data_IF_322827592127
#
_entry.id   IF_322827592127
#
_cell.length_a   1.000
_cell.length_b   1.000
_cell.length_c   1.000
_cell.angle_alpha   90.00
_cell.angle_beta   90.00
_cell.angle_gamma   90.00
#
_symmetry.space_group_name_H-M   'P 1'
#
loop_
_entity.id
_entity.type
_entity.pdbx_description
1 polymer ?
#
# COMPACT_ATOMS: atom_id res chain seq x y z
N UNK A 1 -23.78 -3.71 24.75
CA UNK A 1 -23.41 -5.04 25.06
C UNK A 1 -24.25 -5.80 24.41
N UNK A 2 -23.38 -7.30 23.67
CA UNK A 2 -24.20 -8.01 23.29
C UNK A 2 -23.51 -9.47 24.16
N UNK A 3 -24.52 -10.44 24.92
CA UNK A 3 -24.16 -11.72 25.21
C UNK A 3 -23.93 -12.55 24.77
N UNK A 4 -22.82 -13.22 24.41
CA UNK A 4 -22.35 -14.59 23.46
C UNK A 4 -21.70 -15.43 24.56
N UNK A 5 -22.97 -16.44 25.77
CA UNK A 5 -22.09 -17.45 26.43
C UNK A 5 -21.31 -16.62 27.76
N UNK A 6 -22.06 -16.72 28.67
CA UNK A 6 -21.78 -16.72 29.96
C UNK A 6 -20.39 -16.22 30.32
N UNK A 7 -19.78 -15.60 29.33
CA UNK A 7 -17.95 -14.69 29.46
C UNK A 7 -18.46 -13.26 29.00
N UNK A 8 -18.65 -12.38 30.08
CA UNK A 8 -18.36 -10.99 29.57
C UNK A 8 -16.79 -11.04 28.61
N UNK A 9 -16.99 -10.87 27.24
CA UNK A 9 -15.60 -10.93 26.96
C UNK A 9 -15.11 -8.96 26.72
N UNK A 10 -14.37 -8.96 27.59
CA UNK A 10 -13.53 -7.48 27.34
C UNK A 10 -13.18 -6.81 26.39
N UNK A 11 -13.66 -5.96 26.05
CA UNK A 11 -12.45 -5.02 24.60
C UNK A 11 -11.91 -4.03 25.63
N UNK A 12 -10.79 -3.86 25.64
CA UNK A 12 -9.60 -2.81 25.71
C UNK A 12 -9.19 -2.15 24.62
N UNK A 13 -10.02 -0.51 24.37
CA UNK A 13 -9.28 0.36 23.35
C UNK A 13 -7.96 0.61 24.04
N UNK A 14 -6.90 0.54 23.66
CA UNK A 14 -5.66 1.26 23.16
C UNK A 14 -5.86 3.00 23.07
N UNK A 15 -5.10 3.24 23.99
CA UNK A 15 -4.76 4.94 23.66
C UNK A 15 -4.19 5.36 22.08
N UNK A 16 -4.50 6.33 21.63
CA UNK A 16 -4.34 6.46 19.93
C UNK A 16 -2.86 6.46 19.63
N UNK A 17 -2.76 6.11 18.62
CA UNK A 17 -1.48 6.48 18.24
C UNK A 17 -0.92 6.92 16.68
N UNK A 18 0.42 7.31 16.83
CA UNK A 18 0.60 8.32 15.34
C UNK A 18 0.82 6.91 14.41
N UNK A 19 -0.10 6.75 13.43
CA UNK A 19 0.06 6.08 12.32
C UNK A 19 0.82 5.49 11.72
N UNK A 20 1.67 4.24 11.35
CA UNK A 20 2.50 4.54 10.42
C UNK A 20 1.95 4.65 8.65
N UNK A 21 2.61 4.96 7.85
CA UNK A 21 2.32 5.70 6.96
C UNK A 21 2.34 4.60 5.99
N UNK A 22 1.33 4.24 5.06
CA UNK A 22 0.71 2.93 4.49
C UNK A 22 -0.29 3.45 3.06
N UNK A 23 0.15 2.86 2.08
CA UNK A 23 -0.49 3.32 1.03
C UNK A 23 -2.34 3.64 0.96
N UNK A 24 -3.39 2.40 2.10
CA UNK A 24 -4.46 2.95 2.29
C UNK A 24 -5.07 3.20 3.21
N UNK A 25 -3.52 3.81 4.28
CA UNK A 25 -4.43 4.90 5.01
C UNK A 25 -4.06 6.73 4.34
N UNK A 26 -2.86 6.41 3.09
CA UNK A 26 -3.53 8.06 2.50
C UNK A 26 -4.52 8.04 1.61
N UNK A 27 -4.59 6.69 1.17
CA UNK A 27 -6.20 6.72 0.11
C UNK A 27 -7.50 7.30 1.26
N UNK A 28 -8.05 6.25 2.28
CA UNK A 28 -8.54 6.49 3.00
C UNK A 28 -9.15 7.25 4.57
N UNK A 29 -7.80 7.41 5.25
CA UNK A 29 -7.25 7.65 6.13
C UNK A 29 -7.32 6.78 6.71
N UNK A 30 -5.85 7.09 8.11
CA UNK A 30 -5.88 5.97 9.15
C UNK A 30 -6.93 5.80 10.24
N UNK A 31 -7.13 6.91 10.20
CA UNK A 31 -8.64 6.79 11.39
C UNK A 31 -9.79 6.05 10.97
N UNK A 32 -9.68 5.43 9.56
CA UNK A 32 -10.69 5.03 9.43
C UNK A 32 -10.55 2.88 9.64
N UNK A 33 -9.51 2.78 10.23
CA UNK A 33 -9.20 1.25 10.28
C UNK A 33 -9.19 1.36 11.71
N UNK A 34 -9.90 -0.12 12.30
CA UNK A 34 -9.35 -0.16 13.23
C UNK A 34 -9.20 -1.94 13.64
N UNK A 35 -8.11 -1.99 14.02
CA UNK A 35 -7.29 -3.43 14.01
C UNK A 35 -7.60 -3.91 15.88
N UNK A 36 -8.50 -4.80 15.17
CA UNK A 36 -8.37 -5.63 16.75
C UNK A 36 -7.90 -7.09 16.58
N UNK A 37 -6.73 -6.97 18.01
CA UNK A 37 -6.31 -8.44 18.01
C UNK A 37 -6.85 -9.10 19.28
N UNK A 38 -7.06 -10.39 18.25
CA UNK A 38 -8.02 -11.51 19.66
C UNK A 38 -6.44 -12.50 19.73
N UNK A 39 -6.59 -13.30 20.97
CA UNK A 39 -6.00 -13.99 22.27
C UNK A 39 -5.93 -14.95 21.37
N UNK A 40 -5.24 -15.84 21.52
CA UNK A 40 -5.14 -17.70 20.55
C UNK A 40 -6.34 -18.33 21.58
N UNK A 41 -6.76 -17.98 23.03
CA UNK A 41 -7.42 -18.37 23.80
C UNK A 41 -9.04 -18.34 23.12
N UNK A 42 -9.12 -16.87 22.66
CA UNK A 42 -11.10 -16.68 21.93
C UNK A 42 -11.24 -17.93 21.04
N UNK A 43 -12.27 -18.43 21.15
CA UNK A 43 -12.40 -19.43 19.92
C UNK A 43 -12.89 -18.86 18.92
N UNK A 44 -12.91 -19.75 18.00
CA UNK A 44 -12.81 -18.75 16.23
C UNK A 44 -14.11 -18.68 15.68
N UNK A 45 -15.22 -19.41 16.09
CA UNK A 45 -16.22 -19.13 16.28
C UNK A 45 -17.05 -18.01 16.51
N UNK A 46 -16.35 -17.56 17.84
CA UNK A 46 -16.82 -16.30 18.74
C UNK A 46 -16.38 -15.08 17.85
N UNK A 47 -15.13 -15.18 17.14
CA UNK A 47 -15.07 -13.95 15.99
C UNK A 47 -15.94 -14.16 15.10
N UNK A 48 -15.92 -15.40 14.54
CA UNK A 48 -17.00 -15.57 13.40
C UNK A 48 -18.30 -14.66 13.88
N UNK A 49 -18.63 -14.85 14.38
CA UNK A 49 -20.20 -14.60 15.01
C UNK A 49 -19.91 -12.73 15.28
N UNK A 50 -19.00 -12.15 15.54
CA UNK A 50 -18.92 -11.04 15.94
C UNK A 50 -18.94 -10.11 13.96
N UNK A 51 -17.73 -11.33 12.69
CA UNK A 51 -17.93 -11.05 11.46
C UNK A 51 -19.32 -11.18 11.42
N UNK A 52 -19.83 -11.95 11.52
CA UNK A 52 -21.47 -12.42 10.49
C UNK A 52 -22.53 -11.75 11.15
N UNK A 53 -22.73 -11.56 12.48
CA UNK A 53 -23.50 -10.21 13.43
C UNK A 53 -23.18 -9.17 12.49
N UNK A 54 -22.07 -8.94 12.61
CA UNK A 54 -21.61 -7.25 12.52
C UNK A 54 -22.54 -7.08 10.65
N UNK A 55 -22.37 -8.43 9.74
CA UNK A 55 -23.12 -7.74 8.48
C UNK A 55 -24.27 -7.33 8.65
N UNK A 56 -25.40 -7.85 9.32
CA UNK A 56 -26.77 -7.22 10.05
C UNK A 56 -26.75 -5.73 10.61
N UNK A 57 -25.85 -5.70 11.52
CA UNK A 57 -26.00 -5.08 12.94
C UNK A 57 -24.64 -4.82 12.88
N UNK A 58 -23.42 -4.12 12.00
CA UNK A 58 -22.07 -3.64 12.13
C UNK A 58 -21.51 -3.24 13.40
N UNK A 59 -20.62 -3.51 13.89
CA UNK A 59 -20.13 -2.92 15.03
C UNK A 59 -20.29 -1.66 15.16
N UNK A 60 -20.87 -1.25 15.74
CA UNK A 60 -20.87 0.21 16.23
C UNK A 60 -19.93 0.57 17.40
N UNK A 61 -19.15 1.35 16.98
CA UNK A 61 -18.35 1.79 18.24
C UNK A 61 -17.62 3.03 17.84
N UNK A 62 -17.71 3.74 18.64
CA UNK A 62 -17.76 4.78 19.40
C UNK A 62 -18.22 5.98 18.05
N UNK A 63 -19.36 5.48 17.78
CA UNK A 63 -20.07 6.50 16.64
C UNK A 63 -19.76 6.25 15.35
N UNK A 64 -18.97 4.81 14.94
CA UNK A 64 -18.98 4.48 13.67
C UNK A 64 -19.05 3.27 13.42
N UNK A 65 -19.72 3.01 12.21
CA UNK A 65 -19.63 1.65 11.88
C UNK A 65 -18.79 0.93 10.87
N UNK A 66 -18.53 -0.20 11.26
CA UNK A 66 -17.38 -0.86 10.54
C UNK A 66 -17.42 -1.95 10.37
N UNK A 67 -17.22 -2.46 8.80
CA UNK A 67 -17.12 -3.21 7.75
C UNK A 67 -16.03 -4.10 8.13
N UNK A 68 -15.72 -5.58 8.04
CA UNK A 68 -14.53 -6.60 8.42
C UNK A 68 -14.30 -5.97 6.96
N UNK A 69 -12.83 -6.40 6.74
CA UNK A 69 -11.72 -5.67 5.96
C UNK A 69 -10.80 -7.25 5.55
N UNK A 70 -9.81 -7.54 6.47
CA UNK A 70 -8.80 -8.55 6.27
C UNK A 70 -8.43 -9.30 7.51
N UNK A 71 -8.40 -10.50 7.20
CA UNK A 71 -7.45 -10.69 8.54
C UNK A 71 -6.09 -11.35 8.52
N UNK A 72 -5.07 -11.76 9.70
CA UNK A 72 -3.71 -12.46 9.97
C UNK A 72 -4.00 -13.06 10.45
N UNK A 73 -4.44 -14.56 10.51
CA UNK A 73 -5.00 -15.65 10.98
C UNK A 73 -3.84 -16.35 11.45
N UNK A 74 -3.04 -16.68 10.54
CA UNK A 74 -1.66 -17.37 11.59
C UNK A 74 -0.34 -16.94 12.36
N UNK A 75 -0.69 -15.69 12.89
CA UNK A 75 0.03 -15.82 14.30
C UNK A 75 -0.72 -15.37 15.18
N UNK A 76 -0.63 -15.26 16.26
CA UNK A 76 -1.09 -14.94 17.62
C UNK A 76 -0.37 -13.54 18.09
N UNK A 77 -0.62 -12.69 18.62
CA UNK A 77 -1.99 -12.41 18.52
C UNK A 77 -3.00 -12.06 16.92
N UNK A 78 -3.94 -13.36 16.95
CA UNK A 78 -4.78 -12.92 15.67
C UNK A 78 -5.27 -11.54 15.66
N UNK A 79 -5.11 -11.14 14.07
CA UNK A 79 -5.18 -9.76 13.84
C UNK A 79 -6.64 -9.53 12.84
N UNK A 80 -7.02 -9.08 13.35
CA UNK A 80 -8.66 -8.60 12.02
C UNK A 80 -8.42 -7.01 11.99
N UNK A 81 -8.63 -6.60 10.81
CA UNK A 81 -9.23 -5.04 10.19
C UNK A 81 -10.22 -5.22 9.86
N UNK A 82 -11.07 -4.05 10.00
CA UNK A 82 -12.15 -3.67 10.05
C UNK A 82 -11.79 -1.89 9.64
N UNK A 83 -13.14 -1.69 8.73
CA UNK A 83 -13.06 -0.39 8.29
C UNK A 83 -14.17 0.42 8.67
N UNK A 84 -14.07 1.56 8.96
CA UNK A 84 -15.44 2.67 8.91
C UNK A 84 -15.76 3.27 8.11
N UNK A 85 -16.69 2.19 7.73
CA UNK A 85 -17.86 2.99 6.47
C UNK A 85 -18.66 4.01 6.50
N UNK A 86 -19.23 3.89 7.81
CA UNK A 86 -19.73 5.02 7.89
C UNK A 86 -20.12 6.13 9.27
N UNK A 87 -20.52 7.14 9.68
CA UNK A 87 -21.15 7.28 11.25
C UNK A 87 -19.63 8.79 11.33
N UNK A 88 -20.31 8.82 13.07
CA UNK A 88 -19.63 10.46 13.29
C UNK A 88 -17.85 10.89 12.17
N UNK A 89 -17.89 12.14 11.79
CA UNK A 89 -16.82 12.48 11.05
C UNK A 89 -16.48 11.58 9.47
N UNK A 90 -17.05 10.94 9.23
CA UNK A 90 -17.76 10.38 7.59
C UNK A 90 -18.28 11.28 7.19
N UNK A 91 -18.74 12.08 5.96
CA UNK A 91 -19.50 12.69 5.27
C UNK A 91 -20.09 11.79 4.47
N UNK A 92 -21.51 11.63 4.32
CA UNK A 92 -22.51 10.85 3.53
C UNK A 92 -21.67 10.69 2.10
N UNK A 93 -20.87 11.76 1.07
CA UNK A 93 -20.44 11.53 0.20
C UNK A 93 -18.46 10.67 -0.03
N UNK A 94 -18.33 10.70 1.48
CA UNK A 94 -17.12 9.55 1.67
C UNK A 94 -17.70 8.56 2.38
N UNK A 95 -18.68 7.98 2.21
CA UNK A 95 -19.14 6.69 2.74
C UNK A 95 -18.06 5.47 1.86
N UNK A 96 -17.76 4.80 1.93
CA UNK A 96 -17.61 3.47 1.68
C UNK A 96 -17.40 2.24 2.30
N UNK A 97 -17.78 1.08 1.57
CA UNK A 97 -17.99 -0.13 2.05
C UNK A 97 -16.77 -0.59 2.25
N UNK A 98 -16.04 -1.73 3.20
CA UNK A 98 -15.58 -2.68 3.07
C UNK A 98 -15.64 -3.44 1.96
N UNK A 99 -16.07 -3.51 0.81
CA UNK A 99 -16.44 -4.43 -0.34
C UNK A 99 -15.34 -3.55 -1.22
N UNK A 100 -16.40 -1.99 -1.45
CA UNK A 100 -15.17 -0.84 -1.94
C UNK A 100 -13.32 -0.72 -1.70
N UNK A 101 -13.23 -1.14 -0.56
CA UNK A 101 -12.05 -1.01 -0.38
C UNK A 101 -11.31 -2.18 -0.37
N UNK A 102 -11.70 -3.61 -1.06
CA UNK A 102 -11.32 -4.73 -1.14
C UNK A 102 -11.25 -4.63 -2.21
N UNK A 103 -12.15 -3.82 -3.59
CA UNK A 103 -12.39 -4.11 -4.51
C UNK A 103 -11.29 -2.31 -5.88
N UNK A 104 -10.61 -1.41 -4.84
CA UNK A 104 -9.72 -0.58 -4.64
C UNK A 104 -8.31 -1.34 -4.57
N UNK A 105 -8.05 -2.21 -3.52
CA UNK A 105 -7.00 -3.06 -3.19
C UNK A 105 -6.47 -4.11 -4.35
N UNK A 106 -7.52 -4.87 -4.68
CA UNK A 106 -7.72 -5.98 -5.92
C UNK A 106 -8.94 -6.17 -6.53
N UNK A 107 -9.34 -5.08 -7.81
CA UNK A 107 -10.21 -4.96 -8.44
C UNK A 107 -10.83 -6.46 -8.91
N UNK A 108 -11.76 -6.97 -9.12
CA UNK A 108 -12.00 -8.14 -9.01
C UNK A 108 -12.04 -7.98 -10.45
N UNK A 109 -12.44 -7.30 -11.68
CA UNK A 109 -12.68 -7.22 -12.89
C UNK A 109 -11.53 -7.43 -13.61
N UNK A 110 -10.38 -7.34 -12.71
CA UNK A 110 -9.00 -7.41 -13.48
C UNK A 110 -8.14 -8.77 -12.60
N UNK A 111 -9.21 -9.09 -11.51
CA UNK A 111 -8.26 -10.76 -11.02
C UNK A 111 -9.13 -11.60 -10.72
N UNK A 112 -10.17 -11.70 -11.30
CA UNK A 112 -11.25 -12.93 -11.27
C UNK A 112 -10.61 -14.14 -10.99
N UNK A 113 -9.55 -14.65 -11.17
CA UNK A 113 -8.83 -15.54 -11.02
C UNK A 113 -8.15 -15.71 -9.76
N UNK A 114 -7.53 -14.33 -9.24
CA UNK A 114 -7.44 -15.00 -7.71
C UNK A 114 -8.11 -15.66 -6.42
N UNK A 115 -7.84 -16.47 -6.44
CA UNK A 115 -8.38 -17.42 -5.32
C UNK A 115 -8.53 -16.08 -3.94
N UNK A 116 -9.58 -16.14 -3.00
CA UNK A 116 -9.79 -15.66 -1.88
C UNK A 116 -8.56 -15.29 -0.85
N UNK A 117 -7.70 -16.31 -0.81
CA UNK A 117 -6.61 -16.56 -0.38
C UNK A 117 -5.12 -15.63 -0.82
N UNK A 118 -5.37 -15.43 -2.40
CA UNK A 118 -4.48 -15.03 -2.53
C UNK A 118 -4.71 -13.48 -2.40
N UNK A 119 -6.19 -13.15 -2.45
CA UNK A 119 -6.79 -11.72 -2.40
C UNK A 119 -6.36 -11.08 -1.37
N UNK A 120 -6.53 -11.95 0.15
CA UNK A 120 -6.49 -11.67 1.11
C UNK A 120 -5.15 -11.08 1.34
N UNK A 121 -4.28 -12.06 0.61
CA UNK A 121 -2.73 -11.28 0.53
C UNK A 121 -2.20 -9.99 -0.28
N UNK A 122 -2.75 -10.06 -1.09
CA UNK A 122 -3.16 -8.54 -1.30
C UNK A 122 -3.28 -7.57 -0.99
N UNK A 123 -4.51 -7.51 -0.38
CA UNK A 123 -5.00 -6.30 0.63
C UNK A 123 -3.99 -6.04 1.75
N UNK A 124 -3.46 -6.92 2.14
CA UNK A 124 -2.38 -7.00 3.22
C UNK A 124 -1.12 -5.88 2.52
N UNK A 125 -0.95 -6.27 1.57
CA UNK A 125 0.28 -5.66 0.83
C UNK A 125 0.20 -3.89 1.01
N UNK A 126 -1.10 -2.95 1.31
CA UNK A 126 -1.14 -2.19 0.74
C UNK A 126 -1.24 -1.78 2.06
N UNK A 127 -1.25 -2.41 3.47
CA UNK A 127 -1.00 -2.08 4.71
C UNK A 127 0.61 -1.93 5.21
N UNK A 128 1.46 -2.47 3.79
CA UNK A 128 3.37 -1.81 4.14
C UNK A 128 3.08 -0.77 4.59
N UNK A 129 4.02 -0.59 5.21
CA UNK A 129 5.11 0.23 5.61
C UNK A 129 5.76 0.91 4.70
N UNK A 130 5.22 1.90 3.78
CA UNK A 130 6.06 2.55 2.47
C UNK A 130 6.12 4.27 2.60
N UNK A 131 7.11 4.73 1.66
CA UNK A 131 7.23 6.03 1.47
C UNK A 131 6.66 6.20 0.14
N UNK A 132 5.62 7.56 -0.17
CA UNK A 132 5.66 7.15 -1.56
C UNK A 132 6.37 8.54 -1.44
N UNK A 133 6.78 8.07 -3.14
CA UNK A 133 8.31 8.69 -3.76
C UNK A 133 7.54 9.38 -4.91
N UNK A 134 6.81 9.52 -5.70
CA UNK A 134 6.45 10.26 -6.45
C UNK A 134 5.54 9.55 -7.31
N UNK A 135 4.52 10.10 -8.55
CA UNK A 135 3.83 9.67 -9.02
C UNK A 135 4.31 9.03 -10.45
N UNK A 136 4.21 7.96 -11.13
CA UNK A 136 5.17 7.49 -12.46
C UNK A 136 4.40 8.18 -13.13
N UNK A 137 5.27 8.87 -14.75
CA UNK A 137 4.06 9.39 -15.31
C UNK A 137 3.40 8.30 -16.50
N UNK A 138 3.05 8.43 -17.21
CA UNK A 138 2.34 7.63 -18.14
C UNK A 138 2.90 6.92 -19.65
N UNK A 139 2.69 5.76 -19.53
CA UNK A 139 3.71 4.87 -20.55
C UNK A 139 5.66 4.83 -20.60
N UNK A 140 5.37 4.99 -19.27
CA UNK A 140 7.04 4.64 -18.57
C UNK A 140 7.33 2.83 -17.96
N UNK A 141 6.44 2.29 -17.47
CA UNK A 141 6.51 0.78 -16.96
C UNK A 141 6.15 0.23 -17.90
N UNK A 142 6.92 -1.06 -18.06
CA UNK A 142 7.19 -1.90 -19.13
C UNK A 142 6.97 -3.40 -18.20
N UNK A 143 6.26 -4.17 -18.16
CA UNK A 143 5.98 -5.57 -18.50
C UNK A 143 6.93 -6.88 -18.74
N UNK A 144 7.75 -6.97 -18.53
CA UNK A 144 8.94 -8.17 -19.21
C UNK A 144 8.69 -9.73 -18.85
N UNK A 145 9.37 -10.49 -19.37
CA UNK A 145 8.98 -12.01 -18.94
C UNK A 145 9.92 -12.14 -17.54
N UNK A 146 10.12 -13.11 -16.97
CA UNK A 146 10.95 -13.57 -15.99
C UNK A 146 12.13 -13.99 -16.98
N UNK A 147 13.54 -14.03 -15.86
CA UNK A 147 14.61 -14.32 -16.71
C UNK A 147 14.63 -15.49 -16.26
N UNK A 148 14.61 -16.81 -17.06
CA UNK A 148 14.85 -17.96 -16.69
C UNK A 148 15.73 -18.71 -16.95
N UNK A 149 16.45 -19.52 -16.09
CA UNK A 149 17.63 -20.50 -16.56
C UNK A 149 17.44 -21.63 -17.30
N UNK A 150 18.04 -21.65 -18.22
CA UNK A 150 18.42 -22.64 -19.64
C UNK A 150 18.23 -24.10 -19.09
N UNK A 151 18.48 -24.23 -18.09
CA UNK A 151 18.96 -25.56 -17.28
C UNK A 151 17.96 -25.21 -16.22
N UNK A 152 17.05 -26.63 -16.15
CA UNK A 152 15.96 -26.63 -15.03
C UNK A 152 15.17 -25.20 -14.86
N UNK A 153 14.73 -24.61 -15.59
CA UNK A 153 13.37 -23.70 -15.67
C UNK A 153 13.09 -22.83 -14.53
N UNK A 154 14.24 -22.65 -13.58
CA UNK A 154 14.34 -21.89 -12.30
C UNK A 154 13.89 -19.77 -12.70
N UNK A 155 13.32 -19.64 -12.29
CA UNK A 155 13.44 -18.14 -12.16
C UNK A 155 14.50 -17.29 -11.62
N UNK A 156 15.10 -16.58 -12.19
CA UNK A 156 16.37 -16.10 -12.14
C UNK A 156 16.31 -14.52 -11.58
N UNK A 157 14.86 -13.78 -11.47
CA UNK A 157 14.75 -12.59 -11.41
C UNK A 157 13.53 -12.20 -10.42
N UNK A 158 13.17 -13.34 -10.11
CA UNK A 158 11.97 -13.76 -8.89
C UNK A 158 12.33 -12.32 -8.27
N UNK A 159 10.75 -11.63 -7.91
CA UNK A 159 10.69 -9.85 -7.55
C UNK A 159 11.73 -8.73 -8.02
N UNK A 160 12.57 -9.31 -8.78
CA UNK A 160 13.49 -7.92 -9.13
C UNK A 160 13.37 -7.35 -10.79
N UNK A 161 13.14 -6.35 -10.90
CA UNK A 161 13.27 -5.31 -11.81
C UNK A 161 13.78 -3.86 -12.01
N UNK A 162 13.97 -3.16 -13.31
CA UNK A 162 15.15 -2.56 -13.75
C UNK A 162 14.73 -1.36 -13.51
N UNK A 163 15.26 -0.12 -13.39
CA UNK A 163 14.71 1.25 -13.86
C UNK A 163 15.60 1.92 -14.08
N UNK A 164 15.56 2.67 -15.33
CA UNK A 164 16.44 4.02 -15.68
C UNK A 164 17.28 5.21 -14.69
N UNK A 165 18.01 5.64 -15.01
CA UNK A 165 18.81 6.36 -14.39
C UNK A 165 17.59 7.79 -14.16
N UNK A 166 17.26 8.18 -15.22
CA UNK A 166 15.99 9.56 -14.85
C UNK A 166 14.92 8.98 -13.90
N UNK A 167 14.90 7.57 -14.17
CA UNK A 167 13.38 7.19 -12.86
C UNK A 167 13.90 6.62 -11.83
N UNK A 168 14.69 6.22 -11.39
CA UNK A 168 15.89 6.41 -9.84
C UNK A 168 15.91 7.54 -9.41
N UNK A 169 17.04 8.75 -9.94
CA UNK A 169 16.60 10.01 -9.69
C UNK A 169 15.16 10.24 -9.01
N UNK A 170 14.40 10.29 -10.05
CA UNK A 170 13.05 10.95 -10.01
C UNK A 170 12.37 10.20 -8.83
N UNK A 171 12.79 8.73 -8.36
CA UNK A 171 12.46 7.98 -7.22
C UNK A 171 12.72 8.89 -6.24
N UNK A 172 14.47 9.17 -6.17
CA UNK A 172 14.82 9.94 -4.72
C UNK A 172 14.75 11.34 -4.59
N UNK A 173 14.48 12.06 -5.41
CA UNK A 173 14.16 13.32 -5.60
C UNK A 173 12.59 13.69 -4.82
N UNK A 174 11.55 12.89 -5.21
CA UNK A 174 10.07 12.57 -4.30
C UNK A 174 10.27 12.03 -3.36
N UNK A 175 10.93 10.74 -2.87
CA UNK A 175 11.41 10.77 -1.67
C UNK A 175 11.63 11.54 -0.62
N UNK A 176 12.81 12.01 -1.10
CA UNK A 176 12.96 13.48 -0.11
C UNK A 176 12.56 14.43 0.12
N UNK A 177 11.68 14.94 -1.34
CA UNK A 177 10.38 16.40 -0.85
C UNK A 177 9.41 15.30 0.41
N UNK A 178 9.35 14.27 -0.12
CA UNK A 178 8.18 13.86 0.99
C UNK A 178 8.84 13.65 2.43
N UNK A 179 9.89 13.44 2.81
CA UNK A 179 10.20 13.20 3.85
C UNK A 179 10.52 14.95 4.85
N UNK A 180 11.41 15.79 3.75
CA UNK A 180 11.26 16.98 4.07
C UNK A 180 9.86 17.89 4.73
N UNK A 181 8.92 17.76 3.63
CA UNK A 181 7.41 18.52 3.88
C UNK A 181 6.97 17.71 5.40
N UNK A 182 7.13 16.39 5.55
CA UNK A 182 6.71 15.93 6.80
C UNK A 182 7.46 15.72 8.15
N UNK A 183 8.37 16.49 8.04
CA UNK A 183 9.65 16.79 9.11
C UNK A 183 9.39 18.51 9.23
N UNK A 184 8.74 18.84 8.48
CA UNK A 184 8.00 20.37 8.62
C UNK A 184 7.06 20.21 9.10
N UNK A 185 6.12 19.99 8.94
CA UNK A 185 4.32 19.58 9.53
C UNK A 185 4.91 19.38 10.93
N UNK A 186 5.87 18.78 11.04
CA UNK A 186 6.23 17.71 12.01
C UNK A 186 6.63 19.29 13.45
N UNK A 187 7.47 19.70 13.22
CA UNK A 187 7.90 20.70 13.70
C UNK A 187 6.89 22.07 13.82
N UNK A 188 5.98 22.03 12.97
CA UNK A 188 5.03 23.06 12.98
C UNK A 188 4.14 22.41 13.92
N UNK A 189 3.79 21.58 14.52
CA UNK A 189 2.87 20.78 15.10
C UNK A 189 3.19 21.35 16.35
N UNK A 190 4.84 20.89 16.68
CA UNK A 190 5.03 20.74 18.17
C UNK A 190 5.47 22.41 18.32
N UNK A 191 5.87 23.06 17.81
CA UNK A 191 5.65 24.59 18.15
C UNK A 191 4.02 25.04 18.52
N UNK A 192 3.12 24.65 17.59
CA UNK A 192 2.02 24.87 18.45
C UNK A 192 1.64 24.06 19.55
N UNK A 193 2.14 23.44 19.75
CA UNK A 193 1.86 22.23 21.08
C UNK A 193 2.54 22.99 22.50
N UNK A 194 3.69 23.97 22.39
CA UNK A 194 4.20 24.46 23.34
C UNK A 194 5.63 23.67 23.36
N UNK A 195 5.96 22.89 22.44
CA UNK A 195 7.52 22.54 22.09
C UNK A 195 8.51 23.08 22.05
N UNK A 196 9.71 23.98 22.63
CA UNK A 196 10.87 24.26 22.28
C UNK A 196 11.66 23.75 21.00
N UNK A 197 11.21 24.24 19.78
CA UNK A 197 12.40 23.90 18.51
C UNK A 197 13.47 24.50 18.17
N UNK A 198 14.87 23.92 17.88
CA UNK A 198 16.37 25.23 17.12
C UNK A 198 15.45 25.10 15.73
N UNK A 199 15.56 26.10 15.36
CA UNK A 199 15.21 26.67 13.71
C UNK A 199 16.73 25.84 12.88
N UNK A 200 17.11 24.70 12.19
CA UNK A 200 17.96 24.48 11.35
C UNK A 200 17.25 24.71 9.81
N UNK A 201 17.95 25.84 9.18
CA UNK A 201 17.60 26.49 8.07
C UNK A 201 18.73 26.33 7.10
N UNK A 202 18.94 24.84 6.71
CA UNK A 202 19.90 24.97 5.20
C UNK A 202 18.73 24.38 4.51
N UNK A 203 18.27 25.32 3.14
CA UNK A 203 17.44 25.18 2.30
C UNK A 203 18.74 24.82 1.19
N UNK A 204 19.51 23.50 1.00
CA UNK A 204 20.10 22.91 0.25
C UNK A 204 18.50 22.63 -0.88
N UNK A 205 19.27 23.01 -2.16
CA UNK A 205 18.23 23.31 -3.85
C UNK A 205 18.42 21.97 -3.23
N UNK A 206 16.90 21.00 -3.77
CA UNK A 206 17.06 19.73 -3.97
C UNK A 206 16.78 19.44 -5.87
N UNK A 207 16.78 20.27 -6.09
CA UNK A 207 17.06 20.61 -8.23
C UNK A 207 18.43 19.61 -8.47
N UNK A 208 18.40 18.82 -9.09
CA UNK A 208 19.64 18.12 -9.59
C UNK A 208 20.30 17.01 -8.33
N UNK A 209 19.71 16.17 -7.58
CA UNK A 209 20.21 15.33 -7.20
C UNK A 209 20.22 13.78 -7.53
N UNK A 210 21.12 13.85 -8.20
CA UNK A 210 21.72 12.38 -8.35
C UNK A 210 20.98 11.11 -7.82
N UNK A 211 20.45 10.34 -7.80
CA UNK A 211 20.07 9.57 -6.55
C UNK A 211 21.90 8.21 -6.05
N UNK A 212 22.13 8.40 -5.05
CA UNK A 212 23.43 7.55 -4.74
C UNK A 212 23.38 6.23 -4.20
N UNK A 213 22.05 6.30 -4.51
CA UNK A 213 21.55 4.47 -4.63
C UNK A 213 21.09 3.81 -5.80
N UNK A 214 21.96 2.45 -5.67
CA UNK A 214 21.69 1.70 -7.11
C UNK A 214 20.22 0.92 -6.98
N UNK A 215 19.91 0.77 -6.11
CA UNK A 215 18.47 -0.25 -5.90
C UNK A 215 17.60 0.44 -4.85
N UNK A 216 16.68 -0.34 -4.73
CA UNK A 216 15.61 -0.11 -3.67
C UNK A 216 14.27 -1.21 -3.80
N UNK A 217 13.88 -1.24 -2.44
CA UNK A 217 12.80 -2.56 -2.10
C UNK A 217 11.57 -1.41 -2.44
N UNK A 218 10.16 -1.53 -2.55
CA UNK A 218 9.22 -0.90 -3.09
C UNK A 218 7.89 -1.91 -2.97
N UNK A 219 7.19 -0.80 -3.67
CA UNK A 219 5.75 -1.04 -4.50
C UNK A 219 5.60 -0.07 -5.37
N UNK A 220 4.85 -0.72 -6.75
CA UNK A 220 4.17 0.25 -7.68
C UNK A 220 3.08 -0.32 -8.22
N UNK A 221 2.12 0.30 -7.44
CA UNK A 221 0.54 -0.28 -7.75
C UNK A 221 0.71 -1.62 -7.05
N UNK A 222 0.05 -3.05 -8.46
CA UNK A 222 0.32 -4.08 -8.44
C UNK A 222 1.50 -4.28 -8.01
N UNK A 223 2.75 -4.48 -8.42
CA UNK A 223 3.47 -4.81 -8.29
C UNK A 223 4.54 -5.16 -6.90
N UNK A 224 5.75 -5.81 -6.91
CA UNK A 224 5.99 -5.72 -5.25
C UNK A 224 7.42 -6.31 -5.64
N UNK A 225 8.79 -5.80 -5.35
CA UNK A 225 10.04 -6.10 -5.68
C UNK A 225 11.32 -5.18 -5.28
N UNK A 226 12.00 -5.72 -5.86
CA UNK A 226 13.15 -4.72 -5.74
C UNK A 226 13.51 -4.15 -7.57
N UNK A 227 13.76 -2.73 -7.59
CA UNK A 227 14.03 -2.48 -8.60
C UNK A 227 15.56 -1.77 -8.51
N UNK A 228 16.41 -2.29 -9.54
CA UNK A 228 17.62 -1.77 -9.45
C UNK A 228 18.07 -1.12 -10.78
N UNK A 229 19.05 -0.38 -10.65
CA UNK A 229 19.62 0.64 -11.48
C UNK A 229 19.89 0.08 -13.61
N UNK A 230 19.57 0.28 -14.28
CA UNK A 230 19.94 0.13 -15.33
C UNK A 230 20.54 1.12 -16.44
N UNK A 231 21.67 1.40 -16.52
CA UNK A 231 21.97 2.42 -17.45
C UNK A 231 21.45 2.16 -19.28
N UNK A 232 21.36 1.19 -19.21
CA UNK A 232 21.46 0.57 -20.88
C UNK A 232 19.67 0.67 -20.90
N UNK A 233 18.79 1.18 -19.97
CA UNK A 233 17.67 2.10 -21.07
C UNK A 233 17.28 2.95 -21.11
N UNK A 234 18.46 3.87 -21.21
CA UNK A 234 18.90 5.23 -22.18
C UNK A 234 18.05 6.41 -21.29
N UNK A 235 17.82 7.27 -21.89
CA UNK A 235 16.95 8.54 -21.02
C UNK A 235 15.73 8.23 -21.48
N UNK A 236 15.01 8.78 -20.30
CA UNK A 236 13.82 9.21 -19.87
C UNK A 236 13.47 8.52 -18.93
N UNK A 237 12.59 8.66 -17.59
CA UNK A 237 11.69 7.83 -16.79
C UNK A 237 11.06 6.31 -17.42
N UNK A 238 12.12 5.21 -16.99
CA UNK A 238 11.61 4.22 -17.43
C UNK A 238 11.75 2.89 -16.51
N UNK A 239 10.67 1.76 -16.59
CA UNK A 239 10.38 0.90 -15.38
C UNK A 239 10.28 -0.42 -15.79
N UNK A 240 10.83 -1.25 -15.91
CA UNK A 240 10.59 -2.68 -16.53
C UNK A 240 10.42 -3.48 -14.98
N UNK A 241 9.05 -4.09 -14.94
CA UNK A 241 8.58 -4.85 -13.88
C UNK A 241 8.93 -6.12 -15.03
N UNK A 242 8.52 -7.18 -14.06
CA UNK A 242 8.86 -8.64 -13.99
C UNK A 242 7.41 -9.80 -13.81
N UNK A 243 6.71 -10.51 -14.41
CA UNK A 243 5.86 -11.47 -14.22
C UNK A 243 5.83 -11.82 -12.32
N UNK A 244 6.99 -12.12 -12.32
CA UNK A 244 7.04 -12.47 -10.74
C UNK A 244 6.92 -11.47 -9.61
N UNK A 245 7.06 -10.08 -10.37
CA UNK A 245 6.58 -9.16 -9.54
C UNK A 245 4.83 -8.42 -9.14
N UNK A 246 4.62 -9.00 -10.44
CA UNK A 246 2.96 -8.60 -10.81
C UNK A 246 2.23 -9.55 -9.28
N UNK A 247 1.68 -8.96 -8.12
CA UNK A 247 0.93 -9.82 -7.58
C UNK A 247 -0.90 -9.37 -7.74
N UNK A 248 -1.21 -8.35 -8.17
CA UNK A 248 -2.50 -8.18 -8.50
C UNK A 248 -2.44 -7.42 -10.05
N UNK A 249 -3.91 -7.13 -10.42
CA UNK A 249 -3.55 -6.27 -12.05
C UNK A 249 -4.23 -5.14 -11.30
N UNK A 250 -3.78 -3.79 -11.75
CA UNK A 250 -4.32 -2.84 -11.03
C UNK A 250 -4.25 -1.89 -12.66
N UNK A 251 -5.41 -0.91 -13.07
CA UNK A 251 -5.13 -0.19 -13.78
C UNK A 251 -4.23 1.30 -13.53
N UNK A 252 -2.85 1.20 -14.75
CA UNK A 252 -1.94 1.88 -13.94
C UNK A 252 -1.65 2.81 -15.42
N UNK A 253 -1.95 4.09 -15.41
CA UNK A 253 -1.64 5.07 -16.72
C UNK A 253 -0.12 4.69 -17.19
N UNK A 254 0.56 4.60 -15.97
CA UNK A 254 1.89 3.94 -16.43
C UNK A 254 2.65 3.09 -17.11
N UNK A 255 1.64 2.16 -17.17
CA UNK A 255 1.82 0.71 -17.84
C UNK A 255 1.42 0.80 -18.83
N UNK A 256 2.13 1.00 -20.15
CA UNK A 256 2.49 0.60 -21.42
C UNK A 256 1.26 -0.33 -21.79
N UNK A 257 1.21 -1.36 -21.52
CA UNK A 257 0.43 -2.58 -21.98
C UNK A 257 -0.79 -3.39 -21.52
N UNK A 258 -1.18 -2.12 -20.30
CA UNK A 258 -2.15 -2.41 -19.84
C UNK A 258 -3.82 -2.11 -20.32
N UNK A 259 -3.77 -0.87 -21.47
CA UNK A 259 -5.15 -1.38 -21.91
C UNK A 259 -5.35 -2.35 -22.93
N UNK A 260 -4.39 -2.62 -23.36
CA UNK A 260 -4.10 -3.71 -24.88
C UNK A 260 -4.65 -5.03 -23.84
N UNK A 261 -4.00 -5.17 -23.12
CA UNK A 261 -4.25 -6.78 -21.94
C UNK A 261 -5.94 -5.96 -21.74
N UNK A 262 -6.63 -5.41 -21.31
CA UNK A 262 -7.66 -5.46 -21.25
C UNK A 262 -8.63 -5.55 -22.51
N UNK A 263 -8.31 -4.99 -23.19
CA UNK A 263 -8.92 -5.08 -24.34
C UNK A 263 -9.50 -6.21 -24.88
N UNK A 264 -8.09 -6.90 -24.73
CA UNK A 264 -7.70 -8.81 -25.07
C UNK A 264 -8.82 -9.32 -24.29
N UNK A 265 -8.78 -9.06 -22.96
CA UNK A 265 -9.83 -9.52 -22.09
C UNK A 265 -11.56 -9.30 -22.38
N UNK A 266 -11.78 -8.15 -23.85
CA UNK A 266 -13.32 -7.78 -23.14
C UNK A 266 -13.05 -6.64 -21.84
N UNK A 267 -12.03 -6.44 -21.56
CA UNK A 267 -12.69 -5.17 -20.51
C UNK A 267 -12.19 -3.84 -21.07
N UNK A 268 -13.52 -3.15 -21.13
CA UNK A 268 -12.95 -1.82 -21.41
C UNK A 268 -12.75 -1.05 -20.11
N UNK A 269 -11.72 0.03 -20.53
CA UNK A 269 -11.33 0.62 -18.94
C UNK A 269 -12.43 2.33 -18.98
N UNK A 270 -12.95 2.37 -17.68
CA UNK A 270 -12.99 4.11 -17.64
C UNK A 270 -11.99 4.73 -16.90
N UNK A 271 -12.28 6.14 -16.82
CA UNK A 271 -11.59 7.25 -16.03
C UNK A 271 -11.53 7.19 -14.99
N UNK A 272 -12.71 6.50 -14.27
CA UNK A 272 -12.75 5.98 -12.77
C UNK A 272 -11.80 4.48 -12.10
N UNK A 273 -11.89 3.86 -13.10
CA UNK A 273 -11.14 2.77 -13.03
C UNK A 273 -9.76 2.94 -12.43
N UNK A 274 -8.79 4.12 -12.88
CA UNK A 274 -7.63 4.81 -12.67
C UNK A 274 -7.59 5.29 -11.20
N UNK A 275 -6.67 5.51 -10.77
CA UNK A 275 -5.65 5.99 -9.35
C UNK A 275 -4.72 6.18 -9.57
N UNK A 276 -4.33 7.62 -8.78
CA UNK A 276 -3.05 8.08 -9.10
C UNK A 276 -2.16 7.08 -7.65
N UNK A 277 -2.82 6.50 -6.88
CA UNK A 277 -1.88 5.87 -6.24
C UNK A 277 -1.31 4.34 -6.81
N UNK A 278 -2.41 3.63 -7.98
CA UNK A 278 -1.90 3.26 -8.47
C UNK A 278 -0.68 3.03 -9.47
N UNK A 279 -0.37 4.34 -9.53
CA UNK A 279 0.77 4.67 -10.44
C UNK A 279 2.48 5.60 -9.19
N UNK A 280 1.29 5.46 -7.75
CA UNK A 280 2.83 5.90 -7.23
C UNK A 280 3.87 4.98 -6.64
N UNK A 281 5.11 5.45 -6.93
CA UNK A 281 6.25 4.48 -6.55
C UNK A 281 6.44 4.43 -4.83
N UNK A 282 6.23 3.39 -4.45
CA UNK A 282 6.35 3.28 -2.66
C UNK A 282 7.18 2.88 -1.92
N UNK A 283 8.25 2.99 -1.74
CA UNK A 283 9.84 3.14 -1.44
C UNK A 283 9.79 2.66 0.01
N UNK A 284 10.31 1.03 0.51
CA UNK A 284 9.86 0.39 1.41
C UNK A 284 11.34 0.43 2.13
N UNK A 285 12.54 0.69 1.17
CA UNK A 285 14.00 0.35 2.02
C UNK A 285 15.12 0.89 0.66
N UNK A 286 16.06 1.63 0.63
CA UNK A 286 16.87 1.73 -0.13
C UNK A 286 18.53 0.79 0.12
N UNK A 287 18.78 0.33 -0.78
CA UNK A 287 19.94 -0.29 -0.49
C UNK A 287 21.51 0.40 0.41
N UNK A 288 22.38 -0.28 0.77
CA UNK A 288 23.85 0.38 1.51
C UNK A 288 24.42 1.12 0.66
N UNK A 289 24.77 2.30 0.70
CA UNK A 289 25.79 3.11 0.36
C UNK A 289 27.00 2.38 -0.05
N UNK A 290 27.63 2.40 -0.61
CA UNK A 290 28.50 1.82 -0.86
C UNK A 290 29.80 2.32 -0.36
N UNK A 291 30.47 1.75 0.92
CA UNK A 291 31.11 1.93 2.25
C UNK A 291 32.56 2.69 0.93
N UNK A 292 32.59 4.08 1.29
CA UNK A 292 33.66 4.83 0.68
C UNK A 292 35.08 4.12 1.31
N UNK A 293 35.88 3.16 0.29
CA UNK A 293 37.32 2.52 0.13
C UNK A 293 38.38 2.89 0.02
#
# INVERSE_FOLDING_TARGET
SATLSGQTKKILLNSPEKASDRRIFRKFGSHRFLHLNVSKDVWKGDVIDIIDKGNDDLPFICGRKYGFLWCKATKSPQCYVFFAEAGIGIEKEEEFTSDEVREWCAPFKFNYDLSISKEQKRIKLSFSKTTPSGVLPPNCLELVPDIVCSEGGMVMTDGCGLISRDGIDFVWCSYKKYIQARESEYVQWNEKSGGDCQESSDDESLEDDVCPYTSFQGRIGGFKGMWVLDERLGDGIKVLCRYSQRKVNLPMRSFLSFSDECEKMGIHLKESDFDDLYDTVDVCSWDKRPKEG
#
